data_IF_500651881795
#
_entry.id   IF_500651881795
#
_cell.length_a   1.000
_cell.length_b   1.000
_cell.length_c   1.000
_cell.angle_alpha   90.00
_cell.angle_beta   90.00
_cell.angle_gamma   90.00
#
_symmetry.space_group_name_H-M   'P 1'
#
loop_
_entity.id
_entity.type
_entity.pdbx_description
1 polymer ?
2 non-polymer ?
3 water ?
#
# COMPACT_ATOMS: atom_id res chain seq x y z
N UNK A 5 -1.57 17.50 20.72
CA UNK A 5 -2.14 16.30 20.08
C UNK A 5 -1.31 16.03 18.84
N UNK A 6 -1.47 14.84 18.29
CA UNK A 6 -0.77 14.50 17.05
C UNK A 6 -1.26 15.45 15.98
N UNK A 7 -0.34 16.08 15.25
CA UNK A 7 -0.66 16.93 14.11
C UNK A 7 0.17 16.52 12.90
N UNK A 8 -0.47 15.94 11.90
CA UNK A 8 0.32 15.35 10.79
C UNK A 8 0.74 16.46 9.83
N UNK A 9 1.95 16.40 9.33
CA UNK A 9 2.41 17.44 8.40
C UNK A 9 2.11 17.04 6.98
N UNK A 10 1.02 17.56 6.40
CA UNK A 10 0.60 17.27 5.04
C UNK A 10 1.07 18.36 4.06
N UNK A 11 1.93 19.25 4.52
CA UNK A 11 2.29 20.43 3.76
C UNK A 11 2.98 20.16 2.45
N UNK A 12 3.65 19.03 2.32
CA UNK A 12 4.24 18.72 1.03
C UNK A 12 3.27 18.16 -0.02
N UNK A 13 1.95 18.03 0.29
CA UNK A 13 0.98 17.49 -0.57
C UNK A 13 -0.22 18.45 -0.73
N UNK A 14 0.04 19.66 -1.20
CA UNK A 14 -1.04 20.66 -1.34
C UNK A 14 -1.99 20.19 -2.49
N UNK A 15 -3.27 20.36 -2.25
CA UNK A 15 -4.24 20.01 -3.30
C UNK A 15 -4.64 18.54 -3.25
N UNK A 16 -3.94 17.72 -2.45
CA UNK A 16 -4.32 16.31 -2.24
C UNK A 16 -5.56 16.24 -1.34
N UNK A 17 -6.61 15.58 -1.83
CA UNK A 17 -7.92 15.61 -1.14
C UNK A 17 -8.15 14.43 -0.23
N UNK A 18 -7.44 13.33 -0.48
CA UNK A 18 -7.57 12.06 0.27
C UNK A 18 -6.23 11.51 0.64
N UNK A 19 -6.16 10.88 1.80
CA UNK A 19 -4.95 10.27 2.34
C UNK A 19 -5.27 8.89 2.88
N UNK A 20 -4.31 8.00 2.75
CA UNK A 20 -4.41 6.63 3.27
C UNK A 20 -3.69 6.57 4.58
N UNK A 21 -4.39 6.20 5.62
CA UNK A 21 -3.80 5.99 6.93
C UNK A 21 -3.54 4.47 7.09
N UNK A 22 -2.28 4.13 7.26
CA UNK A 22 -1.85 2.71 7.38
C UNK A 22 -1.28 2.51 8.76
N UNK A 23 -1.87 1.63 9.50
CA UNK A 23 -1.44 1.39 10.86
C UNK A 23 -0.91 -0.04 10.95
N UNK A 24 0.28 -0.21 11.52
CA UNK A 24 0.89 -1.51 11.75
C UNK A 24 1.15 -1.66 13.26
N UNK A 25 0.44 -2.59 13.85
CA UNK A 25 0.33 -2.69 15.31
C UNK A 25 0.09 -4.08 15.81
N UNK A 26 -0.18 -4.20 17.12
CA UNK A 26 -0.24 -5.54 17.72
C UNK A 26 -1.48 -6.25 17.32
N UNK A 27 -1.39 -7.51 16.96
CA UNK A 27 -2.62 -8.12 16.44
C UNK A 27 -3.78 -8.22 17.38
N UNK A 28 -3.46 -8.41 18.65
CA UNK A 28 -4.52 -8.57 19.62
C UNK A 28 -5.36 -7.25 19.82
N UNK A 29 -4.82 -6.13 19.38
CA UNK A 29 -5.57 -4.88 19.44
C UNK A 29 -6.48 -4.60 18.26
N UNK A 30 -6.49 -5.47 17.25
CA UNK A 30 -7.40 -5.29 16.12
C UNK A 30 -8.84 -4.98 16.46
N UNK A 31 -9.49 -5.77 17.34
CA UNK A 31 -10.92 -5.47 17.59
C UNK A 31 -11.14 -4.07 18.20
N UNK A 32 -10.21 -3.63 19.03
CA UNK A 32 -10.31 -2.31 19.71
C UNK A 32 -10.17 -1.20 18.69
N UNK A 33 -9.17 -1.30 17.82
CA UNK A 33 -9.00 -0.33 16.77
C UNK A 33 -10.20 -0.30 15.83
N UNK A 34 -10.69 -1.47 15.38
CA UNK A 34 -11.88 -1.53 14.56
C UNK A 34 -13.12 -0.90 15.24
N UNK A 35 -13.34 -1.21 16.51
CA UNK A 35 -14.49 -0.65 17.21
C UNK A 35 -14.36 0.88 17.34
N UNK A 36 -13.19 1.34 17.66
CA UNK A 36 -12.99 2.78 17.75
C UNK A 36 -13.35 3.53 16.44
N UNK A 37 -12.87 2.97 15.33
CA UNK A 37 -13.16 3.52 14.02
C UNK A 37 -14.64 3.43 13.66
N UNK A 38 -15.27 2.28 13.92
CA UNK A 38 -16.67 2.13 13.61
C UNK A 38 -17.51 3.12 14.39
N UNK A 39 -17.20 3.28 15.68
CA UNK A 39 -17.93 4.23 16.50
C UNK A 39 -17.87 5.66 16.02
N UNK A 40 -16.76 6.07 15.46
CA UNK A 40 -16.53 7.40 14.89
C UNK A 40 -17.12 7.52 13.48
N UNK A 41 -17.60 6.41 12.91
CA UNK A 41 -18.36 6.45 11.68
C UNK A 41 -17.48 6.15 10.47
N UNK A 42 -16.28 5.59 10.70
CA UNK A 42 -15.46 5.21 9.54
C UNK A 42 -16.03 3.98 8.90
N UNK A 43 -15.87 3.91 7.60
CA UNK A 43 -16.18 2.71 6.88
C UNK A 43 -15.01 2.50 5.94
N UNK A 44 -15.01 1.35 5.32
CA UNK A 44 -14.02 1.07 4.34
C UNK A 44 -12.71 0.91 5.06
N UNK A 45 -12.62 -0.10 5.90
CA UNK A 45 -11.32 -0.46 6.51
C UNK A 45 -10.88 -1.67 5.67
N UNK A 46 -9.58 -1.81 5.41
CA UNK A 46 -8.99 -3.05 4.90
C UNK A 46 -7.93 -3.54 5.89
N UNK A 47 -7.95 -4.85 6.18
CA UNK A 47 -7.07 -5.41 7.14
C UNK A 47 -6.26 -6.51 6.46
N UNK A 48 -4.95 -6.52 6.75
CA UNK A 48 -4.05 -7.54 6.19
C UNK A 48 -3.21 -8.00 7.38
N UNK A 49 -3.09 -9.28 7.64
CA UNK A 49 -2.01 -9.74 8.52
C UNK A 49 -0.61 -9.61 7.78
N UNK A 50 0.40 -9.16 8.52
CA UNK A 50 1.76 -8.98 7.97
C UNK A 50 2.76 -9.46 9.05
N UNK A 51 4.03 -9.44 8.66
CA UNK A 51 5.07 -9.83 9.55
C UNK A 51 6.06 -8.69 9.71
N UNK A 52 6.49 -8.47 10.94
CA UNK A 52 7.62 -7.59 11.15
C UNK A 52 8.89 -8.37 11.41
N UNK A 53 10.00 -7.79 10.95
CA UNK A 53 11.38 -8.26 11.26
C UNK A 53 12.13 -7.30 12.17
N UNK A 72 13.64 -13.53 13.56
CA UNK A 72 12.97 -12.54 14.37
C UNK A 72 11.80 -11.90 13.61
N UNK A 73 11.05 -12.75 12.89
CA UNK A 73 9.81 -12.31 12.23
C UNK A 73 8.66 -12.51 13.22
N UNK A 74 7.85 -11.46 13.40
CA UNK A 74 6.85 -11.32 14.45
C UNK A 74 5.50 -10.89 13.79
N UNK A 75 4.38 -11.44 14.25
CA UNK A 75 3.06 -11.16 13.59
C UNK A 75 2.57 -9.76 13.98
N UNK A 76 2.09 -9.05 12.99
CA UNK A 76 1.56 -7.74 13.13
C UNK A 76 0.28 -7.69 12.32
N UNK A 77 -0.56 -6.71 12.62
CA UNK A 77 -1.80 -6.48 11.90
C UNK A 77 -1.63 -5.16 11.19
N UNK A 78 -2.06 -5.10 9.94
CA UNK A 78 -2.11 -3.84 9.18
C UNK A 78 -3.54 -3.49 8.89
N UNK A 79 -3.85 -2.22 9.09
CA UNK A 79 -5.13 -1.72 8.77
C UNK A 79 -4.97 -0.47 7.95
N UNK A 80 -5.70 -0.39 6.83
CA UNK A 80 -5.64 0.79 5.98
C UNK A 80 -7.03 1.45 5.90
N UNK A 81 -7.04 2.78 5.96
CA UNK A 81 -8.27 3.55 5.82
C UNK A 81 -7.96 4.75 4.97
N UNK A 82 -8.77 4.99 3.97
CA UNK A 82 -8.64 6.22 3.18
C UNK A 82 -9.70 7.21 3.64
N UNK A 83 -9.22 8.41 3.96
CA UNK A 83 -10.03 9.45 4.57
C UNK A 83 -9.78 10.81 3.92
N UNK A 84 -10.70 11.73 4.08
CA UNK A 84 -10.50 13.08 3.54
C UNK A 84 -9.37 13.74 4.30
N UNK A 85 -8.76 14.74 3.65
CA UNK A 85 -7.70 15.55 4.28
C UNK A 85 -8.12 16.07 5.64
N UNK A 86 -9.35 16.60 5.73
CA UNK A 86 -9.83 17.15 7.00
C UNK A 86 -9.91 16.16 8.15
N UNK A 87 -10.08 14.89 7.84
CA UNK A 87 -10.20 13.85 8.85
C UNK A 87 -8.90 13.19 9.31
N UNK A 88 -7.81 13.48 8.64
CA UNK A 88 -6.56 12.74 8.87
C UNK A 88 -6.19 12.80 10.34
N UNK A 89 -6.09 13.99 10.92
CA UNK A 89 -5.55 14.07 12.27
C UNK A 89 -6.47 13.32 13.24
N UNK A 90 -7.79 13.54 13.14
CA UNK A 90 -8.75 12.88 14.03
C UNK A 90 -8.60 11.37 13.93
N UNK A 91 -8.46 10.85 12.73
CA UNK A 91 -8.40 9.41 12.56
C UNK A 91 -7.08 8.84 13.03
N UNK A 92 -6.00 9.54 12.72
CA UNK A 92 -4.66 9.12 13.23
C UNK A 92 -4.69 9.06 14.76
N UNK A 93 -5.26 10.06 15.39
CA UNK A 93 -5.34 10.10 16.88
C UNK A 93 -6.13 8.91 17.41
N UNK A 94 -7.28 8.61 16.77
CA UNK A 94 -8.09 7.52 17.20
C UNK A 94 -7.37 6.17 17.10
N UNK A 95 -6.66 5.96 15.99
CA UNK A 95 -5.95 4.71 15.84
C UNK A 95 -4.83 4.59 16.84
N UNK A 96 -4.10 5.68 16.98
CA UNK A 96 -2.95 5.74 17.90
C UNK A 96 -3.47 5.40 19.27
N UNK A 97 -4.56 6.06 19.65
CA UNK A 97 -5.12 5.84 20.99
C UNK A 97 -5.50 4.41 21.25
N UNK A 98 -6.16 3.77 20.32
CA UNK A 98 -6.66 2.44 20.53
C UNK A 98 -5.56 1.36 20.40
N UNK A 99 -4.53 1.63 19.61
CA UNK A 99 -3.44 0.67 19.50
C UNK A 99 -2.39 0.79 20.60
N UNK A 100 -2.41 1.89 21.31
CA UNK A 100 -1.36 2.20 22.29
C UNK A 100 -1.34 1.25 23.47
N UNK A 101 -0.14 0.85 23.88
CA UNK A 101 0.05 0.21 25.22
C UNK A 101 1.14 0.88 26.03
N UNK A 102 2.04 1.57 25.39
CA UNK A 102 3.16 2.20 26.10
C UNK A 102 4.41 1.35 26.12
N UNK A 103 4.30 0.04 25.89
CA UNK A 103 5.46 -0.82 25.77
C UNK A 103 6.10 -0.73 24.39
N UNK A 104 7.41 -0.95 24.35
CA UNK A 104 8.09 -1.05 23.10
C UNK A 104 7.48 -2.09 22.19
N UNK A 105 7.26 -1.72 20.92
CA UNK A 105 6.68 -2.60 19.89
C UNK A 105 5.22 -2.27 19.56
N UNK A 106 4.75 -1.09 19.97
CA UNK A 106 3.36 -0.78 19.70
C UNK A 106 3.07 -0.59 18.21
N UNK A 107 4.10 -0.28 17.42
CA UNK A 107 3.84 -0.10 15.99
C UNK A 107 3.89 1.37 15.55
N UNK A 108 3.50 1.59 14.32
CA UNK A 108 3.58 2.87 13.67
C UNK A 108 2.36 3.10 12.80
N UNK A 109 2.08 4.36 12.54
CA UNK A 109 1.05 4.79 11.60
C UNK A 109 1.73 5.65 10.57
N UNK A 110 1.46 5.38 9.30
CA UNK A 110 1.96 6.09 8.19
C UNK A 110 0.79 6.74 7.48
N UNK A 111 0.97 7.93 6.96
CA UNK A 111 -0.04 8.65 6.19
C UNK A 111 0.54 8.84 4.78
N UNK A 112 -0.21 8.44 3.79
CA UNK A 112 0.20 8.41 2.40
C UNK A 112 -0.76 9.24 1.56
N UNK A 113 -0.28 9.96 0.52
CA UNK A 113 -1.18 10.72 -0.33
C UNK A 113 -1.93 9.82 -1.31
N UNK A 114 -3.16 10.07 -1.62
CA UNK A 114 -4.02 9.32 -2.60
C UNK A 114 -4.44 10.32 -3.66
N UNK A 115 -4.21 9.97 -4.93
CA UNK A 115 -4.53 10.86 -6.02
C UNK A 115 -5.99 10.82 -6.41
N UNK A 116 -6.59 9.64 -6.38
CA UNK A 116 -7.98 9.50 -6.81
C UNK A 116 -8.62 8.35 -6.06
N UNK A 117 -9.93 8.45 -5.87
CA UNK A 117 -10.74 7.41 -5.33
C UNK A 117 -11.95 7.17 -6.26
N UNK A 118 -12.15 5.92 -6.70
CA UNK A 118 -13.18 5.57 -7.67
C UNK A 118 -14.08 4.47 -7.12
N UNK A 119 -15.38 4.73 -7.13
CA UNK A 119 -16.31 3.75 -6.63
C UNK A 119 -16.63 2.85 -7.82
N UNK A 120 -16.41 1.55 -7.65
CA UNK A 120 -16.59 0.62 -8.78
C UNK A 120 -18.04 0.59 -9.28
N UNK A 121 -18.96 0.51 -8.35
CA UNK A 121 -20.36 0.31 -8.70
C UNK A 121 -20.93 1.48 -9.49
N UNK A 122 -20.47 2.71 -9.24
CA UNK A 122 -21.10 3.84 -9.92
C UNK A 122 -20.22 4.51 -10.96
N UNK A 123 -18.95 4.15 -11.02
CA UNK A 123 -17.91 4.88 -11.79
C UNK A 123 -17.54 6.28 -11.23
N UNK A 124 -18.10 6.65 -10.06
CA UNK A 124 -17.93 8.01 -9.47
C UNK A 124 -16.56 8.17 -8.87
N UNK A 125 -15.95 9.36 -9.02
CA UNK A 125 -14.60 9.64 -8.51
C UNK A 125 -14.66 10.73 -7.43
N UNK B 6 -15.06 7.51 -16.60
CA UNK B 6 -14.14 7.72 -15.44
C UNK B 6 -12.93 8.53 -15.90
N UNK B 7 -12.67 9.64 -15.20
CA UNK B 7 -11.53 10.49 -15.51
C UNK B 7 -10.78 10.99 -14.24
N UNK B 8 -9.63 10.39 -13.94
CA UNK B 8 -8.96 10.64 -12.66
C UNK B 8 -8.23 11.99 -12.69
N UNK B 9 -8.35 12.76 -11.62
CA UNK B 9 -7.68 14.04 -11.57
C UNK B 9 -6.31 13.85 -10.95
N UNK B 10 -5.26 14.00 -11.78
CA UNK B 10 -3.89 13.88 -11.30
C UNK B 10 -3.14 15.20 -11.20
N UNK B 11 -3.89 16.30 -11.19
CA UNK B 11 -3.31 17.65 -11.21
C UNK B 11 -2.52 18.04 -9.96
N UNK B 12 -2.75 17.29 -8.87
CA UNK B 12 -2.00 17.56 -7.62
C UNK B 12 -0.65 16.96 -7.65
N UNK B 13 -0.32 16.19 -8.69
CA UNK B 13 0.96 15.53 -8.78
C UNK B 13 1.65 15.89 -10.09
N UNK B 14 1.93 17.18 -10.31
CA UNK B 14 2.68 17.57 -11.51
C UNK B 14 4.04 16.92 -11.55
N UNK B 15 4.41 16.40 -12.72
CA UNK B 15 5.72 15.78 -12.86
C UNK B 15 5.83 14.33 -12.45
N UNK B 16 4.76 13.76 -11.87
CA UNK B 16 4.81 12.37 -11.43
C UNK B 16 4.55 11.51 -12.66
N UNK B 17 5.47 10.60 -12.95
CA UNK B 17 5.36 9.77 -14.16
C UNK B 17 4.60 8.48 -13.98
N UNK B 18 4.57 7.92 -12.76
CA UNK B 18 3.98 6.62 -12.51
C UNK B 18 2.96 6.71 -11.40
N UNK B 19 1.96 5.84 -11.49
CA UNK B 19 0.92 5.74 -10.46
C UNK B 19 0.57 4.28 -10.21
N UNK B 20 0.17 3.94 -8.98
CA UNK B 20 -0.25 2.62 -8.63
C UNK B 20 -1.74 2.65 -8.62
N UNK B 21 -2.35 1.69 -9.34
CA UNK B 21 -3.79 1.49 -9.30
C UNK B 21 -4.05 0.30 -8.36
N UNK B 22 -4.76 0.56 -7.28
CA UNK B 22 -5.10 -0.42 -6.27
C UNK B 22 -6.61 -0.63 -6.28
N UNK B 23 -7.06 -1.83 -6.50
CA UNK B 23 -8.45 -2.15 -6.50
C UNK B 23 -8.74 -3.16 -5.41
N UNK B 24 -9.79 -2.92 -4.64
CA UNK B 24 -10.18 -3.79 -3.57
C UNK B 24 -11.65 -4.20 -3.88
N UNK B 25 -11.88 -5.46 -4.11
CA UNK B 25 -13.15 -5.85 -4.70
C UNK B 25 -13.50 -7.28 -4.29
N UNK B 26 -14.60 -7.79 -4.82
CA UNK B 26 -15.13 -9.10 -4.44
C UNK B 26 -14.28 -10.27 -4.93
N UNK B 27 -13.95 -11.23 -4.08
CA UNK B 27 -13.04 -12.30 -4.49
C UNK B 27 -13.43 -13.07 -5.78
N UNK B 28 -14.71 -13.32 -5.93
CA UNK B 28 -15.06 -14.12 -7.08
C UNK B 28 -14.80 -13.40 -8.40
N UNK B 29 -14.69 -12.09 -8.39
CA UNK B 29 -14.37 -11.31 -9.63
C UNK B 29 -12.89 -11.35 -9.97
N UNK B 30 -12.01 -11.78 -9.07
CA UNK B 30 -10.58 -11.80 -9.37
C UNK B 30 -10.22 -12.42 -10.73
N UNK B 31 -10.70 -13.63 -11.06
CA UNK B 31 -10.32 -14.16 -12.37
C UNK B 31 -10.81 -13.35 -13.55
N UNK B 32 -11.93 -12.66 -13.38
CA UNK B 32 -12.45 -11.81 -14.41
C UNK B 32 -11.61 -10.61 -14.65
N UNK B 33 -11.14 -10.00 -13.55
CA UNK B 33 -10.29 -8.80 -13.60
C UNK B 33 -8.92 -9.16 -14.23
N UNK B 34 -8.34 -10.26 -13.72
CA UNK B 34 -7.04 -10.74 -14.25
C UNK B 34 -7.13 -11.01 -15.74
N UNK B 35 -8.22 -11.67 -16.16
CA UNK B 35 -8.39 -12.00 -17.59
C UNK B 35 -8.47 -10.74 -18.43
N UNK B 36 -9.29 -9.79 -18.04
CA UNK B 36 -9.40 -8.54 -18.72
C UNK B 36 -8.11 -7.86 -18.88
N UNK B 37 -7.36 -7.71 -17.79
CA UNK B 37 -6.11 -6.98 -17.81
C UNK B 37 -5.13 -7.71 -18.68
N UNK B 38 -5.03 -9.02 -18.54
CA UNK B 38 -4.07 -9.78 -19.30
C UNK B 38 -4.33 -9.71 -20.78
N UNK B 39 -5.60 -9.78 -21.17
CA UNK B 39 -6.02 -9.75 -22.61
C UNK B 39 -5.73 -8.41 -23.23
N UNK B 40 -5.74 -7.33 -22.44
CA UNK B 40 -5.49 -5.96 -22.90
C UNK B 40 -4.03 -5.63 -22.93
N UNK B 41 -3.20 -6.57 -22.50
CA UNK B 41 -1.76 -6.38 -22.45
C UNK B 41 -1.21 -5.62 -21.27
N UNK B 42 -1.87 -5.68 -20.10
CA UNK B 42 -1.37 -5.07 -18.95
C UNK B 42 -0.73 -6.17 -18.10
N UNK B 43 0.50 -5.92 -17.68
CA UNK B 43 1.29 -6.90 -16.92
C UNK B 43 1.73 -6.26 -15.58
N UNK B 44 2.33 -7.08 -14.76
CA UNK B 44 2.77 -6.55 -13.45
C UNK B 44 1.69 -6.58 -12.39
N UNK B 45 0.65 -7.40 -12.54
CA UNK B 45 -0.38 -7.51 -11.52
C UNK B 45 0.11 -8.17 -10.28
N UNK B 46 -0.15 -7.56 -9.12
CA UNK B 46 0.15 -8.18 -7.81
C UNK B 46 -1.18 -8.30 -7.01
N UNK B 47 -1.48 -9.48 -6.51
CA UNK B 47 -2.70 -9.78 -5.82
C UNK B 47 -2.42 -10.14 -4.37
N UNK B 48 -3.20 -9.54 -3.44
CA UNK B 48 -3.14 -9.86 -2.03
C UNK B 48 -4.57 -10.14 -1.54
N UNK B 49 -4.84 -11.27 -0.89
CA UNK B 49 -6.06 -11.51 -0.16
C UNK B 49 -6.06 -10.59 1.10
N UNK B 50 -7.19 -9.91 1.31
CA UNK B 50 -7.33 -9.01 2.47
C UNK B 50 -8.74 -9.19 3.05
N UNK B 51 -9.00 -8.51 4.16
CA UNK B 51 -10.30 -8.52 4.82
C UNK B 51 -10.86 -7.12 4.86
N UNK B 52 -12.16 -6.98 4.61
CA UNK B 52 -12.82 -5.69 4.80
C UNK B 52 -14.01 -5.99 5.70
N UNK B 68 -20.09 -1.72 12.80
CA UNK B 68 -19.47 -3.00 12.43
C UNK B 68 -18.29 -3.38 13.37
N UNK B 69 -18.05 -4.68 13.50
CA UNK B 69 -16.91 -5.23 14.26
C UNK B 69 -16.12 -6.26 13.45
N UNK B 70 -15.20 -6.98 14.11
CA UNK B 70 -14.47 -8.04 13.40
C UNK B 70 -15.39 -9.12 12.80
N UNK B 71 -16.47 -9.46 13.51
CA UNK B 71 -17.49 -10.38 12.96
C UNK B 71 -17.92 -9.95 11.57
N UNK B 72 -18.01 -8.64 11.35
CA UNK B 72 -18.32 -8.08 10.05
C UNK B 72 -17.09 -8.05 9.11
N UNK B 73 -15.98 -8.71 9.46
CA UNK B 73 -14.85 -8.85 8.48
C UNK B 73 -15.21 -9.87 7.41
N UNK B 74 -15.09 -9.47 6.16
CA UNK B 74 -15.33 -10.36 5.07
C UNK B 74 -14.12 -10.37 4.13
N UNK B 75 -14.02 -11.44 3.36
CA UNK B 75 -12.92 -11.55 2.43
C UNK B 75 -13.09 -10.61 1.26
N UNK B 76 -12.00 -9.95 0.89
CA UNK B 76 -11.87 -9.15 -0.29
C UNK B 76 -10.55 -9.51 -0.99
N UNK B 77 -10.43 -9.10 -2.23
CA UNK B 77 -9.19 -9.29 -3.01
C UNK B 77 -8.64 -7.93 -3.33
N UNK B 78 -7.33 -7.77 -3.22
CA UNK B 78 -6.63 -6.55 -3.54
C UNK B 78 -5.73 -6.82 -4.75
N UNK B 79 -5.85 -5.99 -5.74
CA UNK B 79 -5.04 -6.04 -6.93
C UNK B 79 -4.33 -4.72 -7.17
N UNK B 80 -2.99 -4.73 -7.33
CA UNK B 80 -2.22 -3.51 -7.52
C UNK B 80 -1.52 -3.62 -8.88
N UNK B 81 -1.55 -2.57 -9.63
CA UNK B 81 -0.92 -2.45 -10.94
C UNK B 81 -0.24 -1.07 -11.06
N UNK B 82 1.06 -1.01 -11.36
CA UNK B 82 1.74 0.25 -11.57
C UNK B 82 1.69 0.56 -13.08
N UNK B 83 1.26 1.76 -13.44
CA UNK B 83 1.17 2.21 -14.82
C UNK B 83 1.71 3.65 -14.94
N UNK B 84 1.88 4.11 -16.15
CA UNK B 84 2.28 5.46 -16.37
C UNK B 84 1.12 6.38 -16.25
N UNK B 85 1.49 7.65 -16.00
CA UNK B 85 0.49 8.70 -15.89
C UNK B 85 -0.59 8.69 -16.99
N UNK B 86 -0.16 8.54 -18.25
CA UNK B 86 -1.08 8.60 -19.34
C UNK B 86 -1.97 7.40 -19.41
N UNK B 87 -1.62 6.29 -18.80
CA UNK B 87 -2.38 5.03 -18.81
C UNK B 87 -3.45 4.91 -17.73
N UNK B 88 -3.40 5.84 -16.76
CA UNK B 88 -4.21 5.63 -15.54
C UNK B 88 -5.70 5.47 -15.88
N UNK B 89 -6.24 6.38 -16.68
CA UNK B 89 -7.69 6.40 -16.98
C UNK B 89 -8.08 5.09 -17.64
N UNK B 90 -7.33 4.71 -18.67
CA UNK B 90 -7.71 3.48 -19.36
C UNK B 90 -7.72 2.25 -18.48
N UNK B 91 -6.69 2.11 -17.63
CA UNK B 91 -6.50 0.94 -16.80
C UNK B 91 -7.56 0.90 -15.66
N UNK B 92 -7.79 2.06 -15.05
CA UNK B 92 -8.89 2.13 -14.05
C UNK B 92 -10.22 1.70 -14.68
N UNK B 93 -10.49 2.12 -15.91
CA UNK B 93 -11.71 1.75 -16.56
C UNK B 93 -11.80 0.24 -16.77
N UNK B 94 -10.70 -0.38 -17.16
CA UNK B 94 -10.69 -1.85 -17.33
C UNK B 94 -10.99 -2.58 -16.08
N UNK B 95 -10.31 -2.16 -15.00
CA UNK B 95 -10.55 -2.77 -13.71
C UNK B 95 -11.99 -2.57 -13.21
N UNK B 96 -12.48 -1.36 -13.26
CA UNK B 96 -13.87 -1.09 -12.84
C UNK B 96 -14.85 -1.93 -13.61
N UNK B 97 -14.69 -2.01 -14.91
CA UNK B 97 -15.62 -2.73 -15.70
C UNK B 97 -15.65 -4.21 -15.38
N UNK B 98 -14.52 -4.81 -15.06
CA UNK B 98 -14.48 -6.22 -14.79
C UNK B 98 -14.84 -6.57 -13.34
N UNK B 99 -14.60 -5.65 -12.41
CA UNK B 99 -14.96 -5.90 -11.02
C UNK B 99 -16.42 -5.60 -10.73
N UNK B 100 -17.07 -4.86 -11.63
CA UNK B 100 -18.45 -4.41 -11.48
C UNK B 100 -19.43 -5.55 -11.43
N UNK B 101 -20.39 -5.48 -10.50
CA UNK B 101 -21.50 -6.37 -10.43
C UNK B 101 -22.90 -5.69 -10.32
N UNK B 102 -22.89 -4.35 -10.29
CA UNK B 102 -24.06 -3.56 -10.12
C UNK B 102 -24.67 -3.50 -8.72
N UNK B 103 -23.88 -3.77 -7.69
CA UNK B 103 -24.47 -3.88 -6.38
C UNK B 103 -23.58 -3.18 -5.35
N UNK B 104 -24.20 -2.66 -4.31
CA UNK B 104 -23.40 -2.16 -3.18
C UNK B 104 -22.44 -3.22 -2.68
N UNK B 105 -21.19 -2.79 -2.39
CA UNK B 105 -20.14 -3.65 -1.93
C UNK B 105 -19.18 -4.05 -3.03
N UNK B 106 -19.29 -3.43 -4.22
CA UNK B 106 -18.45 -3.81 -5.35
C UNK B 106 -16.98 -3.40 -5.12
N UNK B 107 -16.74 -2.43 -4.26
CA UNK B 107 -15.39 -2.07 -3.90
C UNK B 107 -14.97 -0.73 -4.52
N UNK B 108 -13.68 -0.42 -4.37
CA UNK B 108 -13.17 0.86 -4.78
C UNK B 108 -11.83 0.68 -5.42
N UNK B 109 -11.46 1.67 -6.26
CA UNK B 109 -10.15 1.76 -6.89
C UNK B 109 -9.48 3.03 -6.42
N UNK B 110 -8.23 2.92 -5.95
CA UNK B 110 -7.46 4.02 -5.43
C UNK B 110 -6.29 4.19 -6.36
N UNK B 111 -5.94 5.41 -6.64
CA UNK B 111 -4.79 5.75 -7.48
C UNK B 111 -3.79 6.51 -6.62
N UNK B 112 -2.57 5.94 -6.50
CA UNK B 112 -1.54 6.47 -5.63
C UNK B 112 -0.32 6.90 -6.47
N UNK B 113 0.37 8.00 -6.10
CA UNK B 113 1.52 8.40 -6.86
C UNK B 113 2.76 7.49 -6.54
N UNK B 114 3.61 7.28 -7.52
CA UNK B 114 4.85 6.48 -7.38
C UNK B 114 6.00 7.33 -7.80
N UNK B 115 7.04 7.37 -6.97
CA UNK B 115 8.24 8.14 -7.25
C UNK B 115 9.28 7.49 -8.21
N UNK B 116 9.49 6.18 -8.07
CA UNK B 116 10.51 5.47 -8.90
C UNK B 116 10.09 4.04 -9.08
N UNK B 117 10.50 3.45 -10.22
CA UNK B 117 10.25 2.06 -10.55
C UNK B 117 11.60 1.47 -10.93
N UNK B 118 12.03 0.40 -10.28
CA UNK B 118 13.38 -0.15 -10.56
C UNK B 118 13.20 -1.65 -10.83
N UNK B 119 13.70 -2.11 -11.99
CA UNK B 119 13.62 -3.51 -12.33
C UNK B 119 14.90 -4.18 -11.74
N UNK B 120 14.67 -5.19 -10.90
CA UNK B 120 15.74 -5.77 -10.12
C UNK B 120 16.82 -6.41 -11.04
N UNK B 121 16.33 -7.08 -12.05
CA UNK B 121 17.30 -7.82 -12.89
C UNK B 121 18.36 -6.97 -13.59
N UNK B 122 18.02 -5.71 -13.84
CA UNK B 122 18.86 -4.80 -14.62
C UNK B 122 19.33 -3.56 -13.87
N UNK B 123 18.95 -3.42 -12.60
CA UNK B 123 19.35 -2.30 -11.74
C UNK B 123 20.86 -2.11 -11.55
N UNK B 124 21.30 -0.86 -11.38
CA UNK B 124 22.66 -0.53 -10.93
C UNK B 124 22.83 -0.76 -9.42
N UNK C 9 14.96 9.22 -9.09
CA UNK C 9 14.77 10.69 -9.12
C UNK C 9 13.53 11.10 -8.34
N UNK C 10 13.73 11.98 -7.38
CA UNK C 10 12.71 12.26 -6.36
C UNK C 10 12.29 13.70 -6.45
N UNK C 11 12.64 14.31 -7.57
CA UNK C 11 12.54 15.72 -7.74
C UNK C 11 11.08 16.21 -7.94
N UNK C 12 10.15 15.30 -8.24
CA UNK C 12 8.73 15.67 -8.33
C UNK C 12 8.06 15.70 -6.95
N UNK C 13 8.83 15.40 -5.90
CA UNK C 13 8.30 15.42 -4.55
C UNK C 13 9.13 16.35 -3.65
N UNK C 14 9.24 17.62 -4.00
CA UNK C 14 9.95 18.56 -3.15
C UNK C 14 9.26 18.62 -1.82
N UNK C 15 10.04 18.68 -0.76
CA UNK C 15 9.42 18.77 0.56
C UNK C 15 9.12 17.49 1.29
N UNK C 16 9.10 16.38 0.58
CA UNK C 16 8.82 15.11 1.18
C UNK C 16 10.09 14.50 1.84
N UNK C 17 9.97 14.15 3.12
CA UNK C 17 11.08 13.71 3.92
C UNK C 17 11.30 12.22 3.95
N UNK C 18 10.19 11.46 3.82
CA UNK C 18 10.19 10.02 4.01
C UNK C 18 9.59 9.37 2.80
N UNK C 19 10.16 8.22 2.44
CA UNK C 19 9.72 7.42 1.27
C UNK C 19 9.63 5.98 1.67
N UNK C 20 8.67 5.29 1.11
CA UNK C 20 8.50 3.87 1.32
C UNK C 20 9.13 3.12 0.15
N UNK C 21 10.03 2.16 0.43
CA UNK C 21 10.65 1.33 -0.56
C UNK C 21 9.82 0.02 -0.47
N UNK C 22 9.23 -0.38 -1.59
CA UNK C 22 8.41 -1.57 -1.69
C UNK C 22 9.10 -2.51 -2.71
N UNK C 23 9.50 -3.65 -2.25
CA UNK C 23 10.16 -4.61 -3.14
C UNK C 23 9.27 -5.84 -3.25
N UNK C 24 9.01 -6.29 -4.46
CA UNK C 24 8.27 -7.47 -4.77
C UNK C 24 9.16 -8.44 -5.57
N UNK C 25 9.52 -9.54 -4.94
CA UNK C 25 10.63 -10.40 -5.49
C UNK C 25 10.41 -11.90 -5.14
N UNK C 26 11.34 -12.76 -5.56
CA UNK C 26 11.19 -14.19 -5.39
C UNK C 26 11.24 -14.59 -3.93
N UNK C 27 10.35 -15.50 -3.49
CA UNK C 27 10.37 -15.85 -2.07
C UNK C 27 11.70 -16.40 -1.54
N UNK C 28 12.44 -17.19 -2.32
CA UNK C 28 13.65 -17.82 -1.83
C UNK C 28 14.74 -16.80 -1.51
N UNK C 29 14.58 -15.57 -2.01
CA UNK C 29 15.57 -14.49 -1.79
C UNK C 29 15.23 -13.76 -0.48
N UNK C 30 14.06 -13.96 0.09
CA UNK C 30 13.71 -13.19 1.28
C UNK C 30 14.71 -13.19 2.43
N UNK C 31 15.23 -14.38 2.82
CA UNK C 31 16.15 -14.40 3.95
C UNK C 31 17.43 -13.61 3.64
N UNK C 32 17.82 -13.59 2.37
CA UNK C 32 18.98 -12.87 1.94
C UNK C 32 18.80 -11.35 1.99
N UNK C 33 17.65 -10.87 1.54
CA UNK C 33 17.33 -9.48 1.55
C UNK C 33 17.23 -9.03 3.00
N UNK C 34 16.55 -9.80 3.86
CA UNK C 34 16.46 -9.41 5.28
C UNK C 34 17.83 -9.33 5.93
N UNK C 35 18.68 -10.29 5.68
CA UNK C 35 20.02 -10.31 6.27
C UNK C 35 20.83 -9.11 5.79
N UNK C 36 20.76 -8.82 4.51
CA UNK C 36 21.51 -7.74 3.93
C UNK C 36 21.05 -6.43 4.59
N UNK C 37 19.76 -6.22 4.66
CA UNK C 37 19.26 -4.99 5.27
C UNK C 37 19.58 -4.88 6.78
N UNK C 38 19.44 -5.97 7.50
CA UNK C 38 19.74 -6.00 8.90
C UNK C 38 21.19 -5.63 9.20
N UNK C 39 22.08 -6.31 8.45
CA UNK C 39 23.50 -6.10 8.67
C UNK C 39 23.86 -4.69 8.38
N UNK C 40 23.19 -4.09 7.43
CA UNK C 40 23.44 -2.69 7.07
C UNK C 40 22.89 -1.67 8.05
N UNK C 41 21.90 -2.07 8.82
CA UNK C 41 21.33 -1.26 9.89
C UNK C 41 19.93 -0.79 9.74
N UNK C 42 19.27 -1.25 8.68
CA UNK C 42 17.95 -0.87 8.42
C UNK C 42 17.06 -1.62 9.36
N UNK C 43 16.10 -0.88 9.93
CA UNK C 43 15.14 -1.47 10.81
C UNK C 43 13.73 -1.20 10.28
N UNK C 44 12.75 -1.85 10.92
CA UNK C 44 11.37 -1.58 10.56
C UNK C 44 10.90 -2.20 9.27
N UNK C 45 11.40 -3.36 8.95
CA UNK C 45 10.93 -4.07 7.74
C UNK C 45 9.56 -4.70 8.04
N UNK C 46 8.65 -4.61 7.06
CA UNK C 46 7.36 -5.34 7.07
C UNK C 46 7.27 -6.19 5.84
N UNK C 47 6.88 -7.41 6.04
CA UNK C 47 6.87 -8.45 5.00
C UNK C 47 5.42 -8.98 4.84
N UNK C 48 5.00 -9.11 3.58
CA UNK C 48 3.66 -9.63 3.27
C UNK C 48 3.88 -10.63 2.11
N UNK C 49 3.35 -11.85 2.21
CA UNK C 49 3.29 -12.72 1.00
C UNK C 49 2.20 -12.20 0.04
N UNK C 50 2.51 -12.15 -1.27
CA UNK C 50 1.56 -11.73 -2.29
C UNK C 50 1.70 -12.66 -3.47
N UNK C 51 0.87 -12.47 -4.49
CA UNK C 51 0.87 -13.32 -5.71
C UNK C 51 1.03 -12.46 -6.92
N UNK C 52 1.99 -12.80 -7.80
CA UNK C 52 1.95 -12.22 -9.11
C UNK C 52 1.22 -13.04 -10.08
N UNK C 53 0.87 -12.40 -11.21
CA UNK C 53 0.25 -13.03 -12.32
C UNK C 53 1.30 -13.28 -13.41
N UNK C 54 1.54 -14.53 -13.74
CA UNK C 54 2.52 -14.87 -14.78
C UNK C 54 2.02 -14.60 -16.19
N UNK C 68 -9.31 -18.59 -17.88
CA UNK C 68 -10.08 -18.13 -19.03
C UNK C 68 -9.14 -18.23 -20.23
N UNK C 69 -8.26 -17.24 -20.39
CA UNK C 69 -6.99 -17.43 -21.08
C UNK C 69 -6.02 -17.95 -20.04
N UNK C 70 -4.94 -18.64 -20.45
CA UNK C 70 -3.99 -19.18 -19.47
C UNK C 70 -3.14 -18.12 -18.74
N UNK C 71 -3.41 -17.93 -17.44
CA UNK C 71 -2.53 -17.17 -16.53
C UNK C 71 -2.33 -17.95 -15.21
N UNK C 72 -1.24 -17.70 -14.51
CA UNK C 72 -0.94 -18.45 -13.30
C UNK C 72 -0.48 -17.54 -12.19
N UNK C 73 -1.07 -17.70 -10.99
CA UNK C 73 -0.62 -16.95 -9.81
C UNK C 73 0.67 -17.61 -9.31
N UNK C 74 1.68 -16.76 -9.10
CA UNK C 74 3.03 -17.13 -8.68
C UNK C 74 3.33 -16.44 -7.34
N UNK C 75 3.72 -17.19 -6.32
CA UNK C 75 4.08 -16.57 -5.06
C UNK C 75 5.26 -15.61 -5.14
N UNK C 76 5.08 -14.44 -4.46
CA UNK C 76 6.09 -13.42 -4.32
C UNK C 76 6.19 -13.00 -2.87
N UNK C 77 7.28 -12.42 -2.48
CA UNK C 77 7.38 -11.76 -1.19
C UNK C 77 7.41 -10.31 -1.45
N UNK C 78 6.69 -9.58 -0.56
CA UNK C 78 6.69 -8.11 -0.54
C UNK C 78 7.40 -7.67 0.72
N UNK C 79 8.33 -6.75 0.59
CA UNK C 79 8.96 -6.15 1.72
C UNK C 79 8.83 -4.63 1.57
N UNK C 80 8.36 -3.99 2.67
CA UNK C 80 8.25 -2.53 2.72
C UNK C 80 9.17 -1.97 3.84
N UNK C 81 9.84 -0.86 3.49
CA UNK C 81 10.73 -0.15 4.43
C UNK C 81 10.52 1.33 4.23
N UNK C 82 10.28 2.08 5.31
CA UNK C 82 10.17 3.48 5.18
C UNK C 82 11.49 4.07 5.63
N UNK C 83 12.10 4.92 4.81
CA UNK C 83 13.39 5.54 5.08
C UNK C 83 13.36 7.03 4.77
N UNK C 84 14.41 7.75 5.25
CA UNK C 84 14.57 9.12 4.92
C UNK C 84 15.00 9.27 3.49
N UNK C 85 14.68 10.41 2.90
CA UNK C 85 15.01 10.72 1.50
C UNK C 85 16.46 10.35 1.17
N UNK C 86 17.39 10.64 2.10
CA UNK C 86 18.83 10.43 1.88
C UNK C 86 19.25 8.97 1.83
N UNK C 87 18.46 8.10 2.47
CA UNK C 87 18.75 6.69 2.55
C UNK C 87 18.18 5.95 1.33
N UNK C 88 17.36 6.59 0.46
CA UNK C 88 16.58 5.84 -0.55
C UNK C 88 17.51 5.07 -1.50
N UNK C 89 18.47 5.79 -2.11
CA UNK C 89 19.39 5.18 -3.15
C UNK C 89 20.14 4.00 -2.58
N UNK C 90 20.71 4.12 -1.40
CA UNK C 90 21.46 3.01 -0.81
C UNK C 90 20.62 1.78 -0.53
N UNK C 91 19.39 1.96 -0.01
CA UNK C 91 18.53 0.89 0.35
C UNK C 91 17.98 0.21 -0.92
N UNK C 92 17.59 0.99 -1.93
CA UNK C 92 17.13 0.43 -3.20
C UNK C 92 18.30 -0.45 -3.78
N UNK C 93 19.51 0.04 -3.77
CA UNK C 93 20.68 -0.76 -4.26
C UNK C 93 20.87 -2.04 -3.53
N UNK C 94 20.79 -2.02 -2.17
CA UNK C 94 21.01 -3.21 -1.40
C UNK C 94 19.93 -4.26 -1.64
N UNK C 95 18.68 -3.83 -1.72
CA UNK C 95 17.56 -4.71 -2.00
C UNK C 95 17.71 -5.32 -3.38
N UNK C 96 18.08 -4.52 -4.36
CA UNK C 96 18.26 -5.02 -5.77
C UNK C 96 19.36 -6.03 -5.75
N UNK C 97 20.45 -5.74 -5.07
CA UNK C 97 21.58 -6.66 -5.10
C UNK C 97 21.24 -8.02 -4.50
N UNK C 98 20.46 -8.02 -3.43
CA UNK C 98 20.14 -9.23 -2.71
C UNK C 98 19.01 -10.05 -3.30
N UNK C 99 18.09 -9.37 -3.99
CA UNK C 99 17.00 -10.06 -4.62
C UNK C 99 17.33 -10.56 -6.01
N UNK C 100 18.38 -10.03 -6.61
CA UNK C 100 18.79 -10.42 -7.99
C UNK C 100 19.11 -11.92 -8.12
N UNK C 101 18.72 -12.51 -9.27
CA UNK C 101 19.23 -13.83 -9.66
C UNK C 101 19.79 -13.75 -11.07
N UNK C 102 19.34 -12.79 -11.84
CA UNK C 102 19.79 -12.67 -13.24
C UNK C 102 18.85 -13.33 -14.21
N UNK C 103 17.86 -14.08 -13.73
CA UNK C 103 16.92 -14.68 -14.63
C UNK C 103 15.65 -13.86 -14.69
N UNK C 104 14.98 -14.02 -15.82
CA UNK C 104 13.73 -13.34 -16.00
C UNK C 104 12.78 -13.71 -14.85
N UNK C 105 12.09 -12.73 -14.30
CA UNK C 105 11.21 -12.91 -13.14
C UNK C 105 11.74 -12.46 -11.75
N UNK C 106 12.75 -11.58 -11.74
CA UNK C 106 13.37 -11.14 -10.45
C UNK C 106 12.54 -10.11 -9.68
N UNK C 107 11.57 -9.50 -10.31
CA UNK C 107 10.67 -8.55 -9.62
C UNK C 107 11.15 -7.07 -9.74
N UNK C 108 10.55 -6.21 -8.89
CA UNK C 108 10.66 -4.78 -9.04
C UNK C 108 10.71 -4.16 -7.67
N UNK C 109 11.27 -2.95 -7.64
CA UNK C 109 11.28 -2.14 -6.44
C UNK C 109 10.64 -0.83 -6.85
N UNK C 110 9.72 -0.40 -5.96
CA UNK C 110 8.97 0.83 -6.12
C UNK C 110 9.32 1.75 -4.99
N UNK C 111 9.37 3.03 -5.26
CA UNK C 111 9.58 4.05 -4.22
C UNK C 111 8.35 4.93 -4.21
N UNK C 112 7.79 5.17 -3.03
CA UNK C 112 6.50 5.89 -2.90
C UNK C 112 6.74 7.02 -1.88
N UNK C 113 6.12 8.19 -2.11
CA UNK C 113 6.22 9.21 -1.11
C UNK C 113 5.33 8.93 0.14
N UNK C 114 5.79 9.36 1.29
CA UNK C 114 5.08 9.19 2.55
C UNK C 114 4.89 10.59 3.15
N UNK C 115 3.67 10.95 3.62
CA UNK C 115 3.50 12.22 4.19
C UNK C 115 3.88 12.34 5.67
N UNK C 116 3.60 11.29 6.46
CA UNK C 116 3.79 11.39 7.90
C UNK C 116 4.07 9.99 8.44
N UNK C 117 4.86 9.95 9.53
CA UNK C 117 5.18 8.78 10.26
C UNK C 117 4.92 9.06 11.72
N UNK C 118 4.08 8.24 12.34
CA UNK C 118 3.72 8.38 13.72
C UNK C 118 4.08 7.15 14.48
N UNK C 119 4.86 7.34 15.56
CA UNK C 119 5.25 6.23 16.43
C UNK C 119 4.12 6.15 17.52
N UNK C 120 3.47 5.00 17.56
CA UNK C 120 2.31 4.86 18.46
C UNK C 120 2.64 5.00 19.97
N UNK C 121 3.73 4.33 20.36
CA UNK C 121 4.13 4.38 21.74
C UNK C 121 4.33 5.79 22.33
N UNK C 122 4.82 6.73 21.53
CA UNK C 122 5.24 8.04 22.01
C UNK C 122 4.45 9.21 21.44
N UNK C 123 3.58 8.95 20.47
CA UNK C 123 3.00 9.99 19.63
C UNK C 123 4.04 10.90 18.92
N UNK C 124 5.29 10.44 18.79
CA UNK C 124 6.33 11.24 18.12
C UNK C 124 5.95 11.19 16.66
N UNK C 125 6.09 12.30 15.93
CA UNK C 125 5.95 12.24 14.44
C UNK C 125 7.29 12.59 13.77
N UNK C 126 7.33 12.49 12.43
CA UNK C 126 8.53 12.79 11.65
C UNK C 126 9.76 12.02 12.12
N UNK C 127 10.89 12.76 12.22
CA UNK C 127 12.24 12.30 12.65
C UNK C 127 13.26 12.63 11.56
#
# INVERSE_FOLDING_TARGET
MELESIQCDLSAFPGVKFFRIEAIFRPWRLPFVIDTLSKYGIRGLTNTPVKGVGVQGGSRERYAGTEFGPSNLVDKEKLDIVVSRAQVDAVVRLVAASAYTGEIGDGKIFVHPVAEVVRIRTAETGLEAEKMEGGMEDMMKKKKSAWSHPQFEK
MELESIQCDLSAFPGVKFFRIEAIFRPWRLPFVIDTLSKYGIRGLTNTPVKGVGVQGGSRERYAGTEFGPSNLVDKEKLDIVVSRAQVDAVVRLVAASAYTGEIGDGKIFVHPVAEVVRIRTAETGLEAEKMEGGMEDMMKKKKSAWSHPQFEK
MELESIQCDLSAFPGVKFFRIEAIFRPWRLPFVIDTLSKYGIRGLTNTPVKGVGVQGGSRERYAGTEFGPSNLVDKEKLDIVVSRAQVDAVVRLVAASAYTGEIGDGKIFVHPVAEVVRIRTAETGLEAEKMEGGMEDMMKKKKSAWSHPQFEK
#
